data_IF_602479451489
#
_entry.id   IF_602479451489
#
_cell.length_a   1.000
_cell.length_b   1.000
_cell.length_c   1.000
_cell.angle_alpha   90.00
_cell.angle_beta   90.00
_cell.angle_gamma   90.00
#
_symmetry.space_group_name_H-M   'P 1'
#
loop_
_entity.id
_entity.type
_entity.pdbx_description
1 polymer ?
#
# COMPACT_ATOMS: atom_id res chain seq x y z
N UNK A 1 3.13 10.22 5.56
CA UNK A 1 2.84 8.89 5.73
C UNK A 1 1.36 9.54 5.87
N UNK A 2 0.28 8.85 4.94
CA UNK A 2 -0.81 9.25 5.21
C UNK A 2 -1.72 8.71 6.78
N UNK A 3 -2.20 9.51 7.43
CA UNK A 3 -2.28 9.70 9.07
C UNK A 3 -3.73 9.66 9.29
N UNK A 4 -4.67 9.61 7.84
CA UNK A 4 -6.26 9.23 8.31
C UNK A 4 -6.90 8.78 7.24
N UNK A 5 -8.21 8.44 7.24
CA UNK A 5 -8.65 7.55 6.49
C UNK A 5 -9.38 8.74 4.87
N UNK A 6 -9.37 9.90 5.64
CA UNK A 6 -9.20 11.08 4.40
C UNK A 6 -8.52 11.31 3.56
N UNK A 7 -7.10 10.71 4.01
CA UNK A 7 -5.77 10.83 3.26
C UNK A 7 -5.96 9.99 1.99
N UNK A 8 -6.51 8.98 1.53
CA UNK A 8 -6.97 8.31 0.58
C UNK A 8 -8.27 8.84 0.08
N UNK A 9 -7.77 7.85 -1.20
CA UNK A 9 -9.21 8.35 -2.07
C UNK A 9 -9.79 7.12 -2.79
N UNK A 10 -10.74 7.29 -3.15
CA UNK A 10 -11.10 5.42 -3.64
C UNK A 10 -10.50 5.75 -4.76
N UNK A 11 -10.51 4.40 -5.85
CA UNK A 11 -9.52 4.47 -6.95
C UNK A 11 -10.28 5.88 -8.46
N UNK A 12 -11.48 5.54 -7.95
CA UNK A 12 -12.51 6.90 -9.27
C UNK A 12 -11.62 7.75 -8.56
N UNK A 13 -12.05 8.50 -7.75
CA UNK A 13 -11.72 9.70 -7.08
C UNK A 13 -10.38 9.87 -7.05
N UNK A 14 -9.41 9.05 -7.42
CA UNK A 14 -7.99 9.11 -7.44
C UNK A 14 -7.47 9.75 -8.99
N UNK A 15 -8.28 8.66 -10.01
CA UNK A 15 -8.15 8.71 -11.34
C UNK A 15 -8.62 10.08 -11.79
N UNK A 16 -9.93 11.07 -10.71
CA UNK A 16 -10.46 12.05 -11.18
C UNK A 16 -9.28 13.12 -10.92
N UNK A 17 -8.61 13.12 -9.81
CA UNK A 17 -7.53 13.64 -9.51
C UNK A 17 -6.31 14.28 -10.22
N UNK A 18 -6.33 13.12 -10.64
CA UNK A 18 -5.18 13.22 -11.96
C UNK A 18 -5.47 13.78 -12.77
N UNK A 19 -6.69 13.65 -13.39
CA UNK A 19 -7.88 14.74 -14.67
C UNK A 19 -7.67 16.50 -14.27
N UNK A 20 -7.89 16.65 -12.73
CA UNK A 20 -8.02 17.68 -12.46
C UNK A 20 -6.71 18.69 -12.30
N UNK A 21 -5.36 17.81 -12.40
CA UNK A 21 -4.00 18.38 -12.98
C UNK A 21 -3.55 18.39 -14.43
N UNK A 22 -4.49 18.64 -15.02
CA UNK A 22 -4.34 18.26 -16.73
C UNK A 22 -3.93 17.18 -16.99
N UNK A 23 -3.21 15.68 -16.40
CA UNK A 23 -2.95 14.78 -16.90
C UNK A 23 -4.03 13.67 -17.41
N UNK A 24 -3.80 12.73 -18.43
CA UNK A 24 -4.19 11.64 -18.75
C UNK A 24 -3.60 10.42 -17.96
N UNK A 25 -4.71 9.99 -18.00
CA UNK A 25 -4.05 8.45 -16.83
C UNK A 25 -4.15 7.46 -18.44
N UNK A 26 -2.91 6.81 -18.80
CA UNK A 26 -2.20 6.32 -19.88
C UNK A 26 -2.33 4.50 -19.76
N UNK A 27 -2.22 4.49 -18.60
CA UNK A 27 -1.78 3.14 -18.19
C UNK A 27 -1.80 2.90 -16.65
N UNK A 28 -2.64 2.03 -16.10
CA UNK A 28 -2.64 1.41 -14.44
C UNK A 28 -2.07 0.08 -14.36
N UNK A 29 -1.27 -0.28 -13.46
CA UNK A 29 -0.87 -1.91 -12.95
C UNK A 29 -1.39 -1.38 -11.27
N UNK A 30 -2.35 -2.75 -11.09
CA UNK A 30 -2.97 -2.88 -9.75
C UNK A 30 -1.78 -3.75 -9.06
N UNK A 31 -1.81 -3.49 -7.48
CA UNK A 31 -1.46 -4.60 -7.00
C UNK A 31 -2.97 -5.58 -6.25
N UNK A 32 -3.00 -6.97 -6.88
CA UNK A 32 -4.10 -7.56 -6.01
C UNK A 32 -3.80 -8.31 -4.89
N UNK A 33 -4.44 -8.78 -4.15
CA UNK A 33 -4.30 -9.03 -3.08
C UNK A 33 -3.49 -10.40 -2.99
N UNK A 34 -2.75 -11.02 -3.77
CA UNK A 34 -1.60 -12.07 -3.58
C UNK A 34 -0.06 -10.98 -3.55
N UNK A 35 0.27 -9.84 -4.67
CA UNK A 35 1.07 -8.59 -4.49
C UNK A 35 0.73 -8.21 -2.99
N UNK A 36 -0.05 -7.62 -2.38
CA UNK A 36 0.37 -7.72 -0.84
C UNK A 36 0.15 -8.63 -0.04
N UNK A 37 -0.20 -9.80 -0.09
CA UNK A 37 0.28 -10.78 0.86
C UNK A 37 1.83 -11.32 0.69
N UNK A 38 2.56 -11.14 -0.61
CA UNK A 38 3.97 -11.13 -0.54
C UNK A 38 4.51 -10.25 0.09
N UNK A 39 3.98 -8.74 0.34
CA UNK A 39 4.60 -7.71 0.67
C UNK A 39 4.60 -7.93 1.80
N UNK A 40 3.76 -8.33 2.83
CA UNK A 40 3.19 -7.62 4.04
C UNK A 40 3.86 -9.68 4.59
N UNK A 41 3.89 -10.66 4.04
CA UNK A 41 3.67 -11.92 4.90
C UNK A 41 5.21 -12.51 4.87
N UNK A 42 6.03 -11.57 3.93
CA UNK A 42 7.62 -11.81 3.73
C UNK A 42 7.91 -10.89 5.58
N UNK A 43 7.47 -9.83 5.52
CA UNK A 43 7.97 -9.38 7.00
C UNK A 43 7.37 -9.95 8.09
N UNK A 44 7.19 -10.95 8.54
CA UNK A 44 6.34 -12.07 9.20
C UNK A 44 7.47 -12.87 9.73
N UNK A 45 8.21 -13.63 9.03
CA UNK A 45 9.20 -14.65 8.14
C UNK A 45 10.90 -13.66 8.80
N UNK A 46 10.52 -12.60 8.40
CA UNK A 46 11.57 -11.65 8.74
C UNK A 46 12.24 -11.65 10.18
N UNK A 47 10.71 -11.12 11.39
CA UNK A 47 10.45 -10.87 12.68
C UNK A 47 10.40 -12.03 13.32
N UNK A 48 9.98 -12.97 12.67
CA UNK A 48 10.14 -14.75 13.05
C UNK A 48 11.73 -15.07 13.39
N UNK A 49 12.24 -15.06 12.46
CA UNK A 49 13.82 -15.28 12.50
C UNK A 49 14.74 -14.13 13.10
N UNK A 50 14.55 -13.12 13.01
CA UNK A 50 15.47 -11.61 13.63
C UNK A 50 14.92 -12.42 15.38
N UNK A 51 13.81 -12.99 15.91
CA UNK A 51 13.18 -13.27 17.22
C UNK A 51 14.72 -14.13 17.43
N UNK A 52 14.65 -15.00 16.60
CA UNK A 52 15.10 -16.16 17.23
C UNK A 52 16.79 -16.18 17.41
N UNK A 53 17.61 -15.08 16.48
CA UNK A 53 18.97 -14.34 16.72
C UNK A 53 19.05 -13.83 18.24
N UNK A 54 17.67 -12.62 18.13
CA UNK A 54 17.93 -12.24 19.74
C UNK A 54 16.85 -11.60 20.24
N UNK A 55 16.67 -12.83 21.24
CA UNK A 55 15.93 -13.20 22.44
C UNK A 55 15.45 -12.11 23.41
N UNK A 56 16.79 -11.52 23.52
CA UNK A 56 17.25 -10.65 24.56
C UNK A 56 17.55 -8.90 24.66
N UNK A 57 17.25 -9.03 23.03
CA UNK A 57 17.29 -7.41 22.48
C UNK A 57 15.80 -6.89 23.46
N UNK A 58 16.16 -5.38 23.30
CA UNK A 58 15.28 -4.47 24.18
C UNK A 58 14.18 -4.62 22.82
N UNK A 59 14.30 -4.61 21.81
CA UNK A 59 12.95 -4.67 20.85
C UNK A 59 12.11 -6.18 21.01
N UNK A 60 12.65 -7.26 21.55
CA UNK A 60 12.00 -8.65 21.49
C UNK A 60 10.72 -8.68 21.38
N UNK A 61 10.14 -8.10 22.78
CA UNK A 61 8.79 -8.06 23.06
C UNK A 61 8.06 -6.91 22.51
N UNK A 62 8.59 -5.94 21.69
CA UNK A 62 7.71 -5.27 20.64
C UNK A 62 8.02 -6.10 19.74
N UNK A 63 8.82 -6.39 19.05
CA UNK A 63 8.31 -7.33 17.80
C UNK A 63 7.92 -8.66 17.90
N UNK A 64 7.66 -8.91 18.94
CA UNK A 64 6.53 -10.46 19.50
C UNK A 64 5.41 -9.91 19.07
N UNK A 65 4.80 -8.55 20.10
CA UNK A 65 4.04 -8.30 20.16
C UNK A 65 3.26 -7.42 18.54
N UNK A 66 4.14 -7.35 17.88
CA UNK A 66 3.86 -6.97 16.15
C UNK A 66 3.04 -8.35 15.65
N UNK A 67 4.16 -9.42 15.88
CA UNK A 67 4.14 -10.54 14.57
C UNK A 67 3.27 -11.21 15.11
N UNK A 68 2.51 -11.43 16.33
CA UNK A 68 1.46 -11.66 16.56
C UNK A 68 0.06 -11.52 16.31
N UNK A 69 -0.40 -9.79 16.11
CA UNK A 69 -1.31 -8.96 15.27
C UNK A 69 -1.21 -8.28 14.14
N UNK A 70 -0.26 -8.44 13.66
CA UNK A 70 0.07 -7.92 12.16
C UNK A 70 -0.73 -8.93 11.32
N UNK A 71 -0.74 -10.14 11.60
CA UNK A 71 -1.23 -11.08 10.28
C UNK A 71 -2.72 -11.11 10.50
N UNK A 72 -3.38 -11.29 11.71
CA UNK A 72 -4.62 -10.66 11.79
C UNK A 72 -5.17 -9.26 11.23
N UNK A 73 -4.60 -8.18 11.49
CA UNK A 73 -4.82 -6.55 11.40
C UNK A 73 -4.88 -6.72 9.75
N UNK A 74 -3.88 -7.22 9.36
CA UNK A 74 -3.59 -7.14 7.57
C UNK A 74 -4.77 -8.01 6.98
N UNK A 75 -5.23 -9.06 7.14
CA UNK A 75 -6.27 -9.84 6.79
C UNK A 75 -7.74 -9.64 7.23
N UNK A 76 -7.93 -8.83 8.15
CA UNK A 76 -9.10 -7.85 8.60
C UNK A 76 -9.00 -6.52 7.74
N UNK A 77 -8.15 -5.87 7.43
CA UNK A 77 -8.20 -4.42 6.90
C UNK A 77 -7.08 -4.51 5.67
N UNK A 78 -5.79 -4.29 5.68
CA UNK A 78 -5.20 -3.74 4.43
C UNK A 78 -5.54 -4.60 3.79
N UNK A 79 -6.17 -6.11 3.72
CA UNK A 79 -5.73 -6.73 2.23
C UNK A 79 -7.15 -6.54 1.38
N UNK A 80 -8.53 -6.26 2.30
CA UNK A 80 -9.76 -5.84 1.77
C UNK A 80 -10.24 -4.31 1.17
N UNK A 81 -9.01 -3.32 2.14
CA UNK A 81 -9.49 -2.09 2.29
C UNK A 81 -8.81 -1.02 1.68
N UNK A 82 -7.44 -1.93 1.36
CA UNK A 82 -6.36 -0.89 0.90
C UNK A 82 -5.65 -1.14 -0.53
N UNK A 83 -6.18 -0.43 -1.44
CA UNK A 83 -5.60 -0.33 -2.61
C UNK A 83 -4.21 0.19 -2.47
N UNK A 84 -3.08 -0.75 -3.38
CA UNK A 84 -1.85 -0.12 -4.58
C UNK A 84 -1.77 -0.13 -6.02
N UNK A 85 -0.82 0.73 -6.45
CA UNK A 85 -1.20 1.02 -7.94
C UNK A 85 0.24 1.63 -8.40
N UNK A 86 0.58 1.45 -9.56
CA UNK A 86 1.72 2.34 -10.21
C UNK A 86 0.58 3.10 -11.40
N UNK A 87 0.51 4.10 -11.51
CA UNK A 87 0.18 4.91 -12.62
C UNK A 87 1.16 5.63 -13.59
N UNK A 88 0.84 5.44 -15.09
CA UNK A 88 1.46 6.00 -16.11
C UNK A 88 0.65 7.17 -16.51
N UNK A 89 1.07 8.53 -16.59
CA UNK A 89 0.28 9.96 -16.55
C UNK A 89 1.07 10.45 -18.30
N UNK A 90 0.22 11.23 -18.44
CA UNK A 90 0.58 11.59 -20.04
C UNK A 90 0.13 13.05 -19.83
N UNK A 91 0.58 14.47 -19.97
CA UNK A 91 0.06 15.67 -20.27
C UNK A 91 -1.53 15.89 -21.30
N UNK A 92 -2.17 16.09 -20.83
CA UNK A 92 -3.29 15.84 -21.29
C UNK A 92 -3.53 17.28 -22.84
N UNK A 93 -3.67 16.92 -24.03
CA UNK A 93 -3.46 17.96 -25.37
C UNK A 93 -4.22 19.12 -24.87
N UNK A 94 -4.11 19.77 -25.45
CA UNK A 94 -4.84 21.26 -25.49
C UNK A 94 -5.34 21.31 -26.92
N UNK A 95 -5.90 20.46 -27.78
CA UNK A 95 -6.44 20.57 -29.31
C UNK A 95 -7.50 21.50 -28.52
N UNK A 96 -6.78 22.97 -29.18
CA UNK A 96 -7.57 24.37 -29.97
C UNK A 96 -7.63 23.67 -31.41
N UNK A 97 -8.75 23.95 -31.55
CA UNK A 97 -9.28 24.23 -33.18
C UNK A 97 -8.29 25.17 -33.28
N UNK A 98 -8.11 24.65 -34.69
CA UNK A 98 -7.52 25.41 -35.96
C UNK A 98 -8.52 26.16 -36.78
#
# INVERSE_FOLDING_TARGET
MANSISDFLSLPELLVSFGNLGCDVVEMVLANQDGWDRYEAAKWLTMRRWLEENPNDELAEEIRSKLSTEPERYAAYTREYLGWGVFALMPRLNLKNT
#
